data_IF_068898086242
#
_entry.id   IF_068898086242
#
_cell.length_a   1.000
_cell.length_b   1.000
_cell.length_c   1.000
_cell.angle_alpha   90.00
_cell.angle_beta   90.00
_cell.angle_gamma   90.00
#
_symmetry.space_group_name_H-M   'P 1'
#
loop_
_entity.id
_entity.type
_entity.pdbx_description
1 polymer ?
#
# COMPACT_ATOMS: atom_id res chain seq x y z
N UNK A 1 -6.49 18.35 57.28
CA UNK A 1 -6.78 19.16 56.37
C UNK A 1 -6.14 18.78 54.98
N UNK A 2 -7.00 18.50 54.47
CA UNK A 2 -6.81 17.80 52.50
C UNK A 2 -5.40 18.02 52.23
N UNK A 3 -4.89 16.77 51.64
CA UNK A 3 -4.54 17.31 50.61
C UNK A 3 -4.37 15.49 49.57
N UNK A 4 -4.98 15.87 48.46
CA UNK A 4 -5.34 15.19 47.20
C UNK A 4 -3.75 14.62 46.85
N UNK A 5 -4.08 13.37 46.44
CA UNK A 5 -3.13 12.25 45.25
C UNK A 5 -3.78 11.62 44.69
N UNK A 6 -3.38 12.24 43.37
CA UNK A 6 -2.86 11.48 42.08
C UNK A 6 -4.06 10.80 41.72
N UNK A 7 -4.74 10.61 40.57
CA UNK A 7 -5.76 9.61 39.29
C UNK A 7 -4.66 9.92 38.25
N UNK A 8 -4.59 8.93 37.65
CA UNK A 8 -3.58 8.34 36.60
C UNK A 8 -4.77 7.78 35.28
N UNK A 9 -4.31 8.70 34.23
CA UNK A 9 -4.88 8.29 33.08
C UNK A 9 -4.27 6.85 32.03
N UNK A 10 -4.83 6.22 31.56
CA UNK A 10 -4.96 5.44 30.56
C UNK A 10 -5.89 5.16 30.30
N UNK A 11 -5.65 5.56 28.47
CA UNK A 11 -6.75 5.00 26.85
C UNK A 11 -7.27 3.79 27.23
N UNK A 12 -8.67 3.59 26.77
CA UNK A 12 -9.15 2.49 26.12
C UNK A 12 -9.05 2.39 24.56
N UNK A 13 -8.11 1.51 23.83
CA UNK A 13 -8.27 1.42 22.34
C UNK A 13 -9.46 0.12 22.47
N UNK A 14 -9.99 0.43 21.50
CA UNK A 14 -11.10 -0.77 21.07
C UNK A 14 -10.62 -1.75 19.75
N UNK A 15 -10.10 -2.82 19.75
CA UNK A 15 -10.12 -3.64 19.04
C UNK A 15 -11.25 -4.53 18.83
N UNK A 16 -11.72 -4.51 17.05
CA UNK A 16 -12.95 -5.51 16.76
C UNK A 16 -12.07 -6.64 16.13
N UNK A 17 -12.10 -7.98 17.16
CA UNK A 17 -11.70 -8.93 16.24
C UNK A 17 -12.78 -9.79 15.57
N UNK A 18 -12.88 -10.06 14.73
CA UNK A 18 -14.26 -10.54 13.89
C UNK A 18 -13.76 -11.96 14.17
N UNK A 19 -14.15 -13.16 14.72
CA UNK A 19 -13.85 -14.30 14.30
C UNK A 19 -15.14 -15.32 14.54
N UNK A 20 -15.64 -16.31 13.48
CA UNK A 20 -16.43 -17.57 13.24
C UNK A 20 -15.83 -18.68 14.30
N UNK A 21 -17.14 -18.79 14.84
CA UNK A 21 -17.75 -20.34 15.88
C UNK A 21 -18.15 -21.01 15.48
N UNK A 22 -17.61 -22.12 14.98
CA UNK A 22 -18.33 -23.33 14.94
C UNK A 22 -16.98 -24.44 15.26
N UNK A 23 -17.48 -24.84 16.83
CA UNK A 23 -16.52 -25.99 17.87
C UNK A 23 -16.72 -26.58 18.80
N UNK A 24 -17.27 -27.50 19.20
CA UNK A 24 -17.39 -28.17 20.32
C UNK A 24 -16.20 -27.95 21.44
N UNK A 25 -16.35 -27.51 22.33
CA UNK A 25 -15.45 -28.18 23.93
C UNK A 25 -16.80 -28.46 24.48
N UNK A 26 -16.40 -29.39 24.99
CA UNK A 26 -17.26 -30.05 27.00
C UNK A 26 -16.77 -29.50 27.45
N UNK A 27 -16.91 -28.92 28.65
CA UNK A 27 -16.10 -28.43 30.18
C UNK A 27 -17.47 -28.91 31.00
N UNK A 28 -17.02 -29.97 32.13
CA UNK A 28 -17.73 -30.70 32.94
C UNK A 28 -17.27 -29.51 33.82
N UNK A 29 -18.18 -29.16 34.94
CA UNK A 29 -18.21 -29.12 36.53
C UNK A 29 -17.97 -27.78 37.04
N UNK A 30 -18.18 -27.29 37.52
CA UNK A 30 -18.27 -26.54 39.01
C UNK A 30 -19.60 -26.69 39.90
N UNK A 31 -20.25 -26.63 40.66
CA UNK A 31 -21.40 -26.59 41.31
C UNK A 31 -21.14 -25.32 42.35
N UNK A 32 -22.25 -25.00 42.66
CA UNK A 32 -22.94 -24.62 43.67
C UNK A 32 -24.32 -23.85 44.01
N UNK A 33 -25.07 -24.64 44.07
CA UNK A 33 -26.26 -24.22 45.07
C UNK A 33 -26.59 -22.36 44.74
N UNK A 34 -27.84 -22.04 44.20
CA UNK A 34 -28.66 -21.80 45.00
C UNK A 34 -30.22 -21.77 43.80
N UNK A 35 -31.00 -22.58 43.64
CA UNK A 35 -32.19 -22.19 43.13
C UNK A 35 -33.21 -22.87 43.43
N UNK A 36 -33.93 -22.75 45.06
CA UNK A 36 -34.76 -23.36 45.88
C UNK A 36 -36.16 -22.08 45.72
N UNK A 37 -37.12 -22.79 45.21
CA UNK A 37 -38.61 -22.11 45.81
C UNK A 37 -38.83 -21.10 44.21
N UNK A 38 -39.35 -22.13 43.01
CA UNK A 38 -40.60 -21.39 42.64
C UNK A 38 -41.26 -22.77 41.67
N UNK A 39 -41.45 -23.57 42.66
CA UNK A 39 -42.22 -24.89 41.97
C UNK A 39 -43.79 -25.10 42.17
N UNK A 40 -44.57 -23.79 41.97
CA UNK A 40 -45.99 -24.07 41.95
C UNK A 40 -47.04 -22.82 40.99
N UNK A 41 -47.57 -23.87 40.22
CA UNK A 41 -48.45 -23.55 39.38
C UNK A 41 -48.27 -23.66 38.20
N UNK A 42 -47.36 -24.23 37.44
CA UNK A 42 -47.89 -24.53 36.32
C UNK A 42 -48.42 -25.87 35.95
N UNK A 43 -49.50 -26.42 36.68
CA UNK A 43 -49.90 -27.69 36.36
C UNK A 43 -51.48 -27.21 36.02
N UNK A 44 -51.47 -27.00 34.74
CA UNK A 44 -53.03 -27.00 33.96
C UNK A 44 -53.03 -26.33 32.62
N UNK A 45 -51.95 -26.71 32.27
CA UNK A 45 -52.04 -26.44 30.23
C UNK A 45 -51.92 -27.81 29.66
N UNK A 46 -53.00 -28.59 29.66
CA UNK A 46 -52.83 -29.78 28.63
C UNK A 46 -52.94 -28.85 27.55
N UNK A 47 -51.78 -28.99 26.99
CA UNK A 47 -51.45 -29.14 25.46
C UNK A 47 -51.81 -30.50 25.04
N UNK A 48 -53.09 -31.12 24.83
CA UNK A 48 -53.33 -31.84 24.16
C UNK A 48 -54.02 -31.00 22.62
N UNK A 49 -53.18 -30.90 21.82
CA UNK A 49 -53.32 -30.37 20.78
C UNK A 49 -53.07 -31.67 19.80
N UNK A 50 -54.14 -32.54 19.46
CA UNK A 50 -54.55 -32.87 18.68
C UNK A 50 -54.85 -32.31 17.45
N UNK A 51 -53.11 -32.23 16.29
CA UNK A 51 -53.03 -31.65 14.75
C UNK A 51 -53.98 -31.96 14.31
N UNK A 52 -55.18 -30.95 14.61
CA UNK A 52 -56.98 -30.76 14.04
C UNK A 52 -56.20 -30.30 12.45
N UNK A 53 -56.51 -31.24 11.40
CA UNK A 53 -56.41 -30.82 9.85
C UNK A 53 -56.52 -29.68 9.37
N UNK A 54 -57.66 -28.98 9.92
CA UNK A 54 -58.72 -28.09 10.04
C UNK A 54 -58.00 -26.72 10.97
N UNK A 55 -56.97 -26.80 11.15
CA UNK A 55 -56.03 -25.03 11.79
C UNK A 55 -56.89 -23.89 10.87
N UNK A 56 -56.64 -23.82 9.75
CA UNK A 56 -56.85 -22.65 9.03
C UNK A 56 -58.81 -22.57 9.16
N UNK A 57 -59.60 -23.15 10.01
CA UNK A 57 -61.15 -23.00 9.76
C UNK A 57 -60.89 -21.64 11.37
N UNK A 58 -60.29 -22.03 12.22
CA UNK A 58 -59.84 -21.40 13.41
C UNK A 58 -60.23 -19.68 13.34
N UNK A 59 -61.54 -19.55 13.64
CA UNK A 59 -61.89 -17.88 13.36
C UNK A 59 -60.94 -16.93 14.01
N UNK A 60 -60.41 -17.33 15.43
CA UNK A 60 -59.09 -16.25 15.97
C UNK A 60 -57.81 -16.41 15.57
N UNK A 61 -57.89 -17.64 14.36
CA UNK A 61 -55.91 -17.57 13.43
C UNK A 61 -56.21 -16.87 12.37
N UNK A 62 -57.17 -16.68 11.73
CA UNK A 62 -57.54 -16.33 10.50
C UNK A 62 -57.94 -14.64 10.93
N UNK A 63 -58.13 -14.46 11.99
CA UNK A 63 -58.52 -12.99 12.50
C UNK A 63 -56.78 -12.04 12.92
N UNK A 64 -56.23 -13.37 13.67
CA UNK A 64 -55.04 -12.96 14.20
C UNK A 64 -53.78 -12.22 12.48
N UNK A 65 -54.11 -13.08 11.72
CA UNK A 65 -53.51 -13.21 10.30
C UNK A 65 -53.48 -12.01 9.73
N UNK A 66 -55.22 -12.04 9.84
CA UNK A 66 -55.21 -10.49 8.75
C UNK A 66 -55.04 -9.01 9.81
N UNK A 67 -54.98 -9.15 11.04
CA UNK A 67 -54.75 -7.96 11.57
C UNK A 67 -53.17 -7.83 11.25
N UNK A 68 -52.39 -8.75 11.14
CA UNK A 68 -50.82 -8.70 11.12
C UNK A 68 -50.63 -8.09 9.81
N UNK A 69 -51.76 -8.67 8.63
CA UNK A 69 -51.21 -8.24 7.43
C UNK A 69 -51.52 -6.53 7.01
N UNK A 70 -52.73 -6.21 7.90
CA UNK A 70 -52.49 -4.74 7.53
C UNK A 70 -51.92 -4.11 8.47
N UNK A 71 -51.64 -4.32 9.90
CA UNK A 71 -49.82 -3.64 10.17
C UNK A 71 -49.06 -3.28 9.48
N UNK A 72 -48.53 -4.50 8.95
CA UNK A 72 -47.43 -4.41 7.47
C UNK A 72 -47.79 -3.73 6.58
N UNK A 73 -48.98 -3.84 5.78
CA UNK A 73 -49.39 -3.06 5.07
C UNK A 73 -49.13 -1.78 4.92
N UNK A 74 -49.66 -1.31 6.18
CA UNK A 74 -49.69 0.38 6.91
C UNK A 74 -48.67 0.53 7.53
N UNK A 75 -46.97 -0.24 7.63
CA UNK A 75 -45.73 0.18 7.61
C UNK A 75 -45.32 0.11 6.48
N UNK A 76 -45.36 -0.46 5.52
CA UNK A 76 -44.84 -0.28 3.88
C UNK A 76 -45.47 0.66 3.28
N UNK A 77 -46.84 1.30 3.59
CA UNK A 77 -47.17 2.66 3.02
C UNK A 77 -46.14 3.80 3.75
N UNK A 78 -45.93 3.88 4.68
CA UNK A 78 -44.73 5.11 5.53
C UNK A 78 -43.66 5.33 4.68
N UNK A 79 -43.79 6.33 3.90
CA UNK A 79 -42.69 6.82 3.47
C UNK A 79 -42.04 8.13 4.09
N UNK A 80 -40.28 7.56 4.25
CA UNK A 80 -39.96 8.86 5.22
C UNK A 80 -38.64 9.43 3.73
N UNK A 81 -39.86 11.06 3.94
CA UNK A 81 -38.65 11.73 3.35
C UNK A 81 -37.46 11.79 4.06
N UNK A 82 -36.38 12.62 3.43
CA UNK A 82 -35.29 12.74 3.49
C UNK A 82 -35.70 14.86 3.71
N UNK A 83 -34.76 15.22 4.66
CA UNK A 83 -34.83 17.05 5.32
C UNK A 83 -33.88 17.48 3.99
N UNK A 84 -34.42 18.23 3.11
CA UNK A 84 -33.61 18.72 1.71
C UNK A 84 -32.01 19.42 2.57
N UNK A 85 -30.91 19.21 2.04
CA UNK A 85 -29.49 19.24 2.64
C UNK A 85 -29.94 21.12 2.62
N UNK A 86 -30.21 21.73 3.69
CA UNK A 86 -29.61 23.53 3.52
C UNK A 86 -28.16 23.62 3.23
N UNK A 87 -28.24 24.73 1.98
CA UNK A 87 -26.90 25.14 1.73
C UNK A 87 -25.60 25.27 2.94
N UNK A 88 -24.83 24.10 3.15
CA UNK A 88 -22.87 23.83 3.08
C UNK A 88 -22.88 24.26 1.42
N UNK A 89 -21.99 25.54 1.69
CA UNK A 89 -21.32 25.94 0.69
C UNK A 89 -19.98 25.25 0.53
N UNK A 90 -19.82 23.87 0.23
CA UNK A 90 -18.67 22.85 -0.38
C UNK A 90 -18.21 23.24 -1.42
N UNK A 91 -17.37 24.61 -1.86
CA UNK A 91 -17.04 25.03 -3.10
C UNK A 91 -16.19 23.80 -3.68
N UNK A 92 -16.87 22.56 -4.45
CA UNK A 92 -16.62 22.00 -5.37
C UNK A 92 -15.16 22.40 -5.97
N UNK A 93 -14.20 22.38 -6.27
CA UNK A 93 -12.95 21.89 -7.44
C UNK A 93 -13.18 21.16 -8.37
N UNK A 94 -14.09 21.49 -9.14
CA UNK A 94 -13.96 20.39 -9.87
C UNK A 94 -12.62 20.78 -11.11
N UNK A 95 -11.42 19.69 -10.58
CA UNK A 95 -10.18 20.34 -11.04
C UNK A 95 -10.31 19.10 -12.66
N UNK A 96 -11.15 19.83 -13.82
CA UNK A 96 -11.19 19.61 -14.64
C UNK A 96 -9.60 19.35 -14.96
N UNK A 97 -9.04 18.40 -14.86
CA UNK A 97 -8.02 17.95 -15.54
C UNK A 97 -8.10 18.18 -17.37
N UNK A 98 -7.93 18.93 -17.95
CA UNK A 98 -7.84 19.37 -19.56
C UNK A 98 -6.53 18.99 -19.78
N UNK A 99 -6.55 17.74 -20.24
CA UNK A 99 -5.43 17.19 -20.99
C UNK A 99 -5.42 18.23 -21.89
N UNK A 100 -4.30 18.57 -22.10
CA UNK A 100 -3.75 19.01 -23.49
C UNK A 100 -3.62 18.08 -24.55
N UNK A 101 -4.17 18.24 -25.64
CA UNK A 101 -3.86 17.37 -26.85
C UNK A 101 -2.49 17.69 -27.69
N UNK A 102 -1.63 18.53 -26.86
CA UNK A 102 -0.39 18.68 -27.35
C UNK A 102 0.53 17.91 -26.34
N UNK A 103 1.36 17.21 -27.03
CA UNK A 103 2.25 16.39 -26.13
C UNK A 103 3.69 17.37 -25.79
N UNK A 104 4.25 17.33 -24.81
CA UNK A 104 5.38 18.08 -24.11
C UNK A 104 6.59 17.54 -24.61
N UNK A 105 7.11 18.22 -25.24
CA UNK A 105 8.34 17.72 -25.60
C UNK A 105 9.71 17.69 -25.18
N UNK A 106 9.93 18.61 -24.25
CA UNK A 106 10.62 19.06 -22.90
C UNK A 106 10.60 19.20 -21.84
N UNK A 107 10.20 17.92 -20.51
CA UNK A 107 9.45 17.99 -20.20
C UNK A 107 10.73 17.80 -18.42
N UNK A 108 10.70 18.95 -17.75
CA UNK A 108 11.59 18.84 -16.62
C UNK A 108 11.53 17.93 -15.80
N UNK A 109 10.34 17.66 -15.44
CA UNK A 109 9.34 16.70 -14.55
C UNK A 109 8.42 15.95 -15.17
N UNK A 110 8.14 14.68 -14.58
CA UNK A 110 7.29 13.96 -15.01
C UNK A 110 5.72 13.85 -13.90
N UNK A 111 4.57 13.97 -14.79
CA UNK A 111 3.66 14.61 -14.41
C UNK A 111 2.44 13.45 -14.49
N UNK A 112 1.28 13.95 -13.84
CA UNK A 112 0.03 12.14 -14.37
C UNK A 112 -0.46 12.79 -15.87
N UNK A 113 -0.17 13.88 -16.27
CA UNK A 113 -1.11 14.43 -17.65
C UNK A 113 0.00 15.78 -17.94
N UNK A 114 -0.02 15.87 -19.35
CA UNK A 114 0.87 17.13 -20.00
C UNK A 114 0.38 18.37 -19.91
N UNK A 115 0.79 18.57 -18.77
CA UNK A 115 0.41 20.13 -18.89
C UNK A 115 1.83 21.41 -18.91
N UNK A 116 1.75 22.76 -19.71
CA UNK A 116 2.20 23.20 -19.91
C UNK A 116 2.05 24.15 -18.56
N UNK A 117 2.98 24.49 -17.80
CA UNK A 117 2.96 25.91 -16.50
C UNK A 117 3.64 26.62 -17.58
N UNK A 118 2.36 28.36 -17.31
CA UNK A 118 3.32 29.14 -18.00
C UNK A 118 4.32 30.25 -17.69
N UNK A 119 5.04 29.85 -17.11
CA UNK A 119 6.02 30.41 -16.12
C UNK A 119 7.37 30.33 -17.34
N UNK A 120 7.58 31.64 -17.67
CA UNK A 120 8.73 31.79 -18.24
C UNK A 120 10.02 32.00 -16.86
N UNK A 121 10.62 30.46 -16.73
CA UNK A 121 11.96 30.61 -15.74
C UNK A 121 12.52 29.67 -16.65
N UNK A 122 13.49 29.33 -17.54
CA UNK A 122 14.53 28.09 -18.10
C UNK A 122 15.70 29.00 -17.42
N UNK A 123 15.64 28.00 -15.99
CA UNK A 123 16.89 27.37 -15.54
C UNK A 123 16.42 27.01 -14.32
N UNK A 124 16.52 25.42 -13.81
CA UNK A 124 15.87 24.73 -12.63
C UNK A 124 17.40 24.96 -11.84
N UNK A 125 16.86 26.19 -11.29
CA UNK A 125 17.40 26.42 -9.53
C UNK A 125 16.64 26.29 -8.09
N UNK A 126 16.94 25.10 -7.27
CA UNK A 126 16.85 25.23 -6.16
C UNK A 126 16.93 26.67 -5.67
N UNK A 127 15.65 27.06 -5.16
CA UNK A 127 15.22 27.81 -4.64
C UNK A 127 16.05 27.81 -3.07
N UNK A 128 17.27 28.61 -2.50
CA UNK A 128 17.60 28.54 -1.49
C UNK A 128 17.89 30.20 -0.76
N UNK A 129 16.94 30.59 0.12
CA UNK A 129 17.16 31.65 0.45
C UNK A 129 18.27 32.29 1.86
N UNK A 130 19.24 33.38 0.63
CA UNK A 130 20.15 33.99 1.88
C UNK A 130 19.73 34.63 2.76
N UNK A 131 20.97 34.39 3.63
CA UNK A 131 21.06 35.48 5.37
C UNK A 131 21.92 35.91 5.32
N UNK A 132 22.27 37.10 5.77
CA UNK A 132 23.47 37.75 5.75
C UNK A 132 24.28 37.93 7.26
N UNK A 133 25.53 38.13 7.24
CA UNK A 133 26.36 38.20 7.92
C UNK A 133 26.54 39.96 8.23
N UNK A 134 27.12 40.43 9.81
CA UNK A 134 27.84 41.94 9.78
C UNK A 134 29.32 41.72 10.62
N UNK A 135 29.65 42.75 10.75
CA UNK A 135 31.19 42.98 10.55
C UNK A 135 30.78 43.74 12.34
N UNK A 136 32.35 44.62 12.06
CA UNK A 136 32.91 44.92 13.78
C UNK A 136 33.17 46.01 13.88
N UNK A 137 33.64 46.56 15.21
CA UNK A 137 34.48 47.78 15.59
C UNK A 137 34.63 47.98 17.24
N UNK A 138 35.58 48.14 17.88
CA UNK A 138 36.61 49.21 17.61
C UNK A 138 36.13 50.57 18.89
N UNK A 139 37.21 51.15 19.81
CA UNK A 139 38.01 51.91 20.37
C UNK A 139 38.33 51.97 21.14
N UNK A 140 39.41 52.25 22.53
CA UNK A 140 39.88 53.28 23.17
C UNK A 140 39.10 54.29 24.20
N UNK A 141 40.32 55.06 25.42
CA UNK A 141 41.24 54.76 26.18
C UNK A 141 41.25 55.43 27.32
N UNK A 142 42.03 55.53 28.31
CA UNK A 142 42.94 57.02 29.05
C UNK A 142 41.81 57.36 30.07
N UNK A 143 42.07 57.70 31.59
CA UNK A 143 43.24 57.68 32.18
C UNK A 143 43.03 58.42 33.91
N UNK A 144 44.32 57.97 34.84
CA UNK A 144 44.70 58.90 36.09
C UNK A 144 43.56 58.64 36.91
N UNK A 145 44.33 58.05 38.34
CA UNK A 145 44.97 58.02 38.98
C UNK A 145 45.55 59.33 39.73
N UNK A 146 44.94 59.65 41.62
CA UNK A 146 44.64 60.50 42.36
C UNK A 146 44.27 59.89 43.73
N UNK A 147 43.89 58.48 43.87
CA UNK A 147 42.90 57.84 45.12
C UNK A 147 43.92 57.33 45.73
N UNK A 148 44.94 57.29 46.35
CA UNK A 148 45.93 55.81 46.09
C UNK A 148 45.86 55.02 47.72
N UNK A 149 46.12 55.99 48.56
CA UNK A 149 46.39 55.36 49.71
C UNK A 149 45.35 54.83 51.02
N UNK A 150 43.90 55.96 51.20
CA UNK A 150 42.79 54.88 51.58
C UNK A 150 41.92 53.99 51.03
N UNK A 151 42.30 54.39 49.50
CA UNK A 151 41.78 53.01 48.48
C UNK A 151 42.38 51.62 48.54
N UNK A 152 43.80 51.49 49.80
CA UNK A 152 44.55 50.00 49.88
C UNK A 152 43.58 49.30 49.99
N UNK A 153 43.62 49.58 51.80
CA UNK A 153 42.57 48.91 52.16
C UNK A 153 41.29 48.45 52.22
N UNK A 154 40.69 49.75 51.46
CA UNK A 154 39.06 49.04 50.87
C UNK A 154 38.91 48.35 49.72
N UNK A 155 40.55 48.52 48.86
CA UNK A 155 40.48 48.35 47.63
C UNK A 155 40.87 46.44 48.01
N UNK A 156 41.37 46.13 49.35
CA UNK A 156 41.75 44.85 49.60
C UNK A 156 40.54 44.21 50.00
N UNK A 157 39.92 44.55 50.63
CA UNK A 157 38.16 44.01 50.74
C UNK A 157 37.89 43.21 49.46
N UNK A 158 37.40 44.83 49.45
CA UNK A 158 36.89 44.94 47.88
C UNK A 158 37.28 43.82 46.49
N UNK A 159 38.54 44.02 46.89
CA UNK A 159 39.31 42.64 46.03
C UNK A 159 39.21 41.30 46.25
N UNK A 160 38.81 41.28 47.69
CA UNK A 160 38.26 39.91 47.66
C UNK A 160 37.39 39.76 47.74
N UNK A 161 36.05 40.50 47.73
CA UNK A 161 34.78 39.93 47.62
C UNK A 161 34.72 40.36 45.93
N UNK A 162 35.14 41.02 45.30
CA UNK A 162 35.40 40.49 44.05
C UNK A 162 35.69 39.74 43.32
N UNK A 163 37.16 39.09 43.84
CA UNK A 163 37.63 38.25 43.26
C UNK A 163 36.39 36.58 43.63
N UNK A 164 35.92 36.45 44.03
CA UNK A 164 34.78 35.66 45.43
C UNK A 164 33.58 35.80 44.35
N UNK A 165 33.38 37.08 43.75
CA UNK A 165 32.15 37.38 43.17
C UNK A 165 32.87 37.02 41.94
N UNK A 166 34.41 37.23 40.93
CA UNK A 166 33.98 36.87 39.52
C UNK A 166 34.46 35.26 39.61
N UNK A 167 34.62 34.48 41.01
CA UNK A 167 34.93 32.86 40.76
C UNK A 167 34.26 32.63 40.48
N UNK A 168 32.82 32.93 41.39
CA UNK A 168 31.28 32.17 41.62
C UNK A 168 30.67 32.57 39.71
N UNK A 169 31.15 33.92 39.65
CA UNK A 169 30.36 34.71 37.97
C UNK A 169 31.04 33.98 37.05
N UNK A 170 32.66 33.03 37.04
CA UNK A 170 33.11 32.56 36.29
C UNK A 170 32.58 30.63 36.34
N UNK A 171 32.19 30.15 37.60
CA UNK A 171 31.38 29.27 37.76
C UNK A 171 30.20 28.99 37.30
N UNK A 172 29.29 30.01 37.10
CA UNK A 172 28.04 30.29 36.89
C UNK A 172 28.32 30.76 34.95
N UNK A 173 28.63 31.49 34.55
CA UNK A 173 29.40 31.51 33.02
C UNK A 173 29.44 30.13 32.54
N UNK A 174 30.58 29.36 33.06
CA UNK A 174 31.27 28.07 32.18
C UNK A 174 30.12 27.58 32.59
N UNK A 175 28.81 26.63 33.36
CA UNK A 175 27.78 26.03 33.40
C UNK A 175 26.84 26.44 32.34
N UNK A 176 26.75 28.03 31.84
CA UNK A 176 25.99 28.07 31.60
C UNK A 176 26.33 28.02 29.68
N UNK A 177 27.41 28.12 29.54
CA UNK A 177 28.51 27.49 28.51
C UNK A 177 28.47 26.10 28.00
N UNK A 178 28.03 25.08 29.11
CA UNK A 178 28.21 24.36 28.88
C UNK A 178 26.98 23.59 28.63
N UNK A 179 25.88 23.79 29.27
CA UNK A 179 24.54 23.65 28.66
C UNK A 179 24.18 24.28 27.58
N UNK A 180 24.96 25.19 27.00
CA UNK A 180 24.31 25.80 25.08
C UNK A 180 25.18 25.14 24.42
N UNK A 181 26.32 24.43 25.18
CA UNK A 181 27.43 23.42 24.27
C UNK A 181 26.03 22.42 23.69
N UNK A 182 25.66 21.11 24.98
CA UNK A 182 25.01 20.58 25.05
C UNK A 182 23.70 20.54 23.87
N UNK A 183 22.94 22.14 24.52
CA UNK A 183 21.76 22.16 23.72
C UNK A 183 22.02 22.36 22.23
N UNK A 184 23.58 23.03 21.50
CA UNK A 184 23.40 23.01 20.25
C UNK A 184 24.04 21.35 19.90
N UNK A 185 24.91 20.34 20.40
CA UNK A 185 25.30 19.53 20.15
C UNK A 185 23.64 18.88 19.90
N UNK A 186 22.86 18.18 20.96
CA UNK A 186 21.27 17.65 20.66
C UNK A 186 20.63 18.32 19.47
N UNK A 187 20.69 19.99 19.16
CA UNK A 187 20.28 19.87 17.74
C UNK A 187 20.97 19.89 16.78
N UNK A 188 21.91 19.65 16.57
CA UNK A 188 22.99 18.92 15.92
C UNK A 188 22.83 17.76 15.66
N UNK A 189 22.67 16.64 16.61
CA UNK A 189 21.97 15.24 16.60
C UNK A 189 20.91 15.21 15.93
N UNK A 190 20.07 16.05 16.19
CA UNK A 190 18.33 16.30 15.74
C UNK A 190 18.45 16.08 13.71
N UNK A 191 18.92 17.18 14.38
CA UNK A 191 19.05 18.13 12.44
C UNK A 191 20.03 16.79 11.59
N UNK A 192 21.26 15.96 12.05
CA UNK A 192 21.87 14.52 11.44
C UNK A 192 20.79 13.78 11.49
N UNK A 193 20.10 13.52 12.53
CA UNK A 193 18.97 12.76 12.19
C UNK A 193 17.77 12.73 10.92
N UNK A 194 17.11 13.85 11.36
CA UNK A 194 16.55 14.42 10.19
C UNK A 194 17.28 14.42 8.90
N UNK A 195 18.77 14.71 8.40
CA UNK A 195 18.88 14.64 7.35
C UNK A 195 18.99 13.05 7.07
N UNK A 196 19.85 12.47 7.73
CA UNK A 196 19.81 10.57 7.73
C UNK A 196 18.28 10.24 7.20
N UNK A 197 17.47 10.82 7.93
CA UNK A 197 15.90 10.13 7.38
C UNK A 197 15.56 10.48 6.32
N UNK A 198 15.68 11.78 5.68
CA UNK A 198 15.42 12.48 4.50
C UNK A 198 16.10 11.57 3.15
N UNK A 199 17.39 11.66 3.34
CA UNK A 199 18.22 11.07 2.77
C UNK A 199 17.63 9.23 2.67
N UNK A 200 17.09 8.47 3.41
CA UNK A 200 16.59 7.15 3.56
C UNK A 200 15.23 7.38 2.79
N UNK A 201 14.38 8.21 2.53
CA UNK A 201 12.86 8.51 1.85
C UNK A 201 13.82 8.53 0.69
N UNK A 202 14.48 9.54 0.51
CA UNK A 202 14.63 9.99 -1.63
C UNK A 202 15.57 8.87 -1.88
N UNK A 203 16.35 7.78 -1.27
CA UNK A 203 16.66 6.56 -1.77
C UNK A 203 15.80 5.46 -1.90
N UNK A 204 14.47 5.72 -1.27
CA UNK A 204 13.73 4.89 -1.35
C UNK A 204 13.02 4.93 -2.72
N UNK A 205 12.48 6.21 -2.70
CA UNK A 205 11.80 6.83 -3.86
C UNK A 205 11.80 6.77 -5.04
N UNK A 206 13.83 6.76 -5.26
CA UNK A 206 14.55 6.33 -6.62
C UNK A 206 14.44 5.47 -6.89
N UNK A 207 14.08 4.01 -5.82
CA UNK A 207 14.33 2.58 -5.78
C UNK A 207 12.51 2.63 -6.67
N UNK A 208 11.87 2.82 -6.02
CA UNK A 208 10.10 2.91 -6.30
C UNK A 208 10.33 3.37 -7.89
N UNK A 209 10.65 4.64 -8.24
CA UNK A 209 10.74 5.21 -9.69
C UNK A 209 11.28 4.24 -10.27
N UNK A 210 12.63 3.56 -10.15
CA UNK A 210 13.24 2.68 -10.93
C UNK A 210 12.64 1.40 -11.48
N UNK A 211 11.38 0.96 -10.09
CA UNK A 211 11.15 -0.31 -10.13
C UNK A 211 9.77 -0.15 -11.16
N UNK A 212 8.99 0.94 -11.29
CA UNK A 212 8.19 0.88 -11.88
C UNK A 212 8.14 1.50 -12.96
N UNK A 213 9.57 2.22 -13.07
CA UNK A 213 9.92 2.23 -14.83
C UNK A 213 10.36 0.69 -15.63
N UNK A 214 10.98 0.28 -14.80
CA UNK A 214 11.33 -1.66 -15.11
C UNK A 214 10.33 -2.04 -15.59
N UNK A 215 9.06 -2.08 -14.11
CA UNK A 215 7.44 -2.99 -14.49
C UNK A 215 6.97 -2.49 -16.08
N UNK A 216 7.26 -1.09 -16.47
CA UNK A 216 6.60 -0.71 -17.46
C UNK A 216 6.84 -0.99 -18.95
N UNK A 217 7.91 -1.40 -18.62
CA UNK A 217 9.10 -2.31 -20.00
C UNK A 217 8.47 -3.57 -20.10
N UNK A 218 7.85 -4.38 -18.97
CA UNK A 218 7.34 -5.52 -19.04
C UNK A 218 5.79 -5.37 -20.11
N UNK A 219 5.67 -6.31 -20.98
CA UNK A 219 4.84 -6.80 -21.74
C UNK A 219 4.10 -7.93 -21.40
N UNK A 220 2.79 -8.56 -20.64
CA UNK A 220 2.48 -9.46 -20.81
C UNK A 220 1.10 -9.54 -21.89
N UNK A 221 1.29 -10.45 -23.04
CA UNK A 221 0.07 -11.45 -23.97
C UNK A 221 -0.33 -12.22 -23.64
N UNK A 222 -1.39 -11.91 -23.32
CA UNK A 222 -2.68 -13.29 -23.68
C UNK A 222 -3.29 -13.45 -24.99
N UNK A 223 -3.57 -15.14 -25.06
CA UNK A 223 -4.34 -14.64 -26.49
C UNK A 223 -5.21 -14.00 -26.89
N UNK A 224 -6.01 -12.91 -26.54
CA UNK A 224 -6.95 -12.24 -26.89
C UNK A 224 -6.23 -11.03 -27.13
N UNK A 225 -5.60 -10.40 -26.46
CA UNK A 225 -5.19 -9.00 -26.45
C UNK A 225 -3.86 -8.80 -27.69
N UNK A 226 -3.67 -10.07 -28.28
CA UNK A 226 -2.49 -10.35 -29.34
C UNK A 226 -2.89 -10.04 -30.55
N UNK A 227 -4.14 -10.20 -30.73
CA UNK A 227 -4.95 -9.89 -32.32
C UNK A 227 -4.76 -8.36 -32.51
N UNK A 228 -4.91 -7.78 -31.74
CA UNK A 228 -5.19 -6.01 -31.78
C UNK A 228 -3.88 -5.14 -31.39
N UNK A 229 -3.00 -5.90 -31.21
CA UNK A 229 -1.85 -5.06 -30.60
C UNK A 229 -0.50 -4.86 -31.86
N UNK A 230 0.51 -4.35 -31.24
CA UNK A 230 1.67 -3.67 -32.19
C UNK A 230 2.41 -4.54 -32.18
N UNK A 231 2.14 -5.74 -31.27
CA UNK A 231 3.00 -7.34 -31.34
C UNK A 231 2.24 -8.66 -32.15
N UNK A 232 1.22 -8.12 -32.63
CA UNK A 232 0.39 -9.16 -33.68
C UNK A 232 1.41 -9.89 -34.16
N UNK A 233 1.99 -9.37 -35.37
CA UNK A 233 2.99 -9.89 -35.72
C UNK A 233 4.15 -10.62 -35.64
N UNK A 234 4.73 -10.29 -34.16
CA UNK A 234 5.23 -11.17 -33.83
C UNK A 234 5.45 -12.07 -32.97
N UNK A 235 3.93 -12.03 -32.47
CA UNK A 235 3.68 -13.48 -31.89
C UNK A 235 3.40 -14.14 -32.94
N UNK A 236 2.63 -14.25 -33.71
CA UNK A 236 2.18 -14.87 -34.65
C UNK A 236 3.24 -15.69 -35.18
N UNK A 237 4.47 -15.14 -35.65
CA UNK A 237 5.93 -15.56 -36.19
C UNK A 237 6.20 -16.37 -35.36
N UNK A 238 6.53 -16.08 -33.65
CA UNK A 238 6.63 -17.07 -32.75
C UNK A 238 5.83 -18.33 -32.90
N UNK A 239 4.34 -17.89 -32.71
CA UNK A 239 3.42 -19.37 -33.36
C UNK A 239 4.05 -20.52 -34.06
N UNK A 240 4.08 -19.38 -35.42
CA UNK A 240 4.25 -20.65 -36.68
C UNK A 240 5.76 -21.08 -36.11
N UNK A 241 6.84 -20.73 -35.96
CA UNK A 241 7.86 -21.41 -35.38
C UNK A 241 7.78 -22.32 -34.46
N UNK A 242 6.97 -22.30 -33.30
CA UNK A 242 6.87 -23.02 -32.27
C UNK A 242 6.12 -24.35 -32.80
N UNK A 243 5.26 -23.89 -33.44
CA UNK A 243 4.29 -25.25 -34.11
C UNK A 243 5.03 -26.16 -35.05
N UNK A 244 5.39 -25.65 -36.37
CA UNK A 244 6.87 -26.13 -37.19
C UNK A 244 7.71 -26.79 -36.02
N UNK A 245 8.84 -26.86 -35.24
CA UNK A 245 9.37 -27.63 -34.52
C UNK A 245 8.94 -28.31 -33.70
N UNK A 246 7.22 -27.93 -33.08
CA UNK A 246 6.81 -28.91 -32.24
C UNK A 246 6.35 -30.11 -32.76
N UNK A 247 5.71 -30.15 -33.94
CA UNK A 247 5.07 -30.98 -34.82
C UNK A 247 5.94 -31.77 -35.53
N UNK A 248 7.26 -31.00 -35.58
CA UNK A 248 8.32 -32.08 -36.51
C UNK A 248 8.79 -32.72 -35.51
N UNK A 249 8.99 -32.54 -33.88
CA UNK A 249 9.46 -33.30 -32.68
C UNK A 249 8.00 -33.72 -32.24
N UNK A 250 7.09 -33.77 -32.46
CA UNK A 250 6.40 -34.52 -31.64
C UNK A 250 6.58 -35.95 -30.84
N UNK A 251 6.77 -36.25 -29.60
CA UNK A 251 6.71 -37.41 -29.04
C UNK A 251 6.36 -38.64 -29.24
N UNK A 252 7.30 -40.08 -29.91
CA UNK A 252 6.37 -40.99 -30.73
C UNK A 252 5.63 -41.40 -29.46
N UNK A 253 6.65 -41.91 -27.94
CA UNK A 253 5.20 -42.15 -26.79
C UNK A 253 4.23 -41.87 -27.10
N UNK A 254 3.50 -40.55 -27.19
CA UNK A 254 2.64 -39.67 -27.05
C UNK A 254 1.81 -39.91 -28.14
N UNK A 255 2.23 -40.46 -29.28
CA UNK A 255 1.37 -41.21 -30.44
C UNK A 255 1.12 -41.90 -30.49
N UNK A 256 1.77 -43.29 -30.19
CA UNK A 256 1.49 -44.57 -29.16
C UNK A 256 0.40 -44.69 -28.53
N UNK A 257 0.54 -43.61 -27.64
CA UNK A 257 -0.72 -44.06 -26.39
C UNK A 257 -1.60 -42.84 -26.76
N UNK A 258 -2.07 -42.23 -28.00
CA UNK A 258 -2.96 -41.74 -28.13
C UNK A 258 -2.89 -40.40 -27.06
N UNK A 259 -2.01 -40.06 -26.71
CA UNK A 259 -1.97 -38.81 -25.20
C UNK A 259 -2.99 -37.28 -26.12
N UNK A 260 -3.77 -37.06 -24.99
CA UNK A 260 -4.25 -35.64 -25.68
C UNK A 260 -4.44 -35.11 -24.43
N UNK A 261 -4.60 -33.42 -24.43
CA UNK A 261 -4.51 -32.55 -23.30
C UNK A 261 -4.00 -31.19 -23.88
N UNK A 262 -4.34 -30.43 -22.95
CA UNK A 262 -3.61 -28.79 -22.96
C UNK A 262 -2.80 -28.58 -22.02
N UNK A 263 -2.01 -28.18 -23.01
CA UNK A 263 -0.55 -27.03 -21.64
C UNK A 263 -0.22 -25.78 -21.97
N UNK A 264 -0.54 -25.11 -20.78
CA UNK A 264 -0.32 -23.61 -20.93
C UNK A 264 1.03 -22.93 -20.40
N UNK A 265 1.65 -22.61 -21.08
CA UNK A 265 2.93 -21.73 -20.64
C UNK A 265 2.74 -20.28 -20.88
N UNK A 266 3.64 -20.02 -19.77
CA UNK A 266 4.08 -18.68 -20.40
C UNK A 266 5.96 -18.95 -20.61
N UNK A 267 6.04 -17.86 -21.58
CA UNK A 267 7.18 -17.85 -22.75
C UNK A 267 7.92 -16.34 -22.56
N UNK A 268 8.80 -16.27 -21.69
CA UNK A 268 9.28 -15.28 -21.08
C UNK A 268 10.45 -14.76 -22.29
N UNK A 269 10.42 -13.70 -23.21
CA UNK A 269 11.54 -13.40 -24.48
C UNK A 269 12.18 -12.06 -23.74
N UNK A 270 13.31 -11.80 -23.61
CA UNK A 270 14.13 -10.27 -23.93
C UNK A 270 14.36 -9.91 -25.55
N UNK A 271 14.55 -8.35 -25.47
CA UNK A 271 14.21 -7.69 -26.81
C UNK A 271 14.69 -8.21 -27.84
N UNK A 272 15.95 -8.96 -28.26
CA UNK A 272 16.54 -10.22 -28.96
C UNK A 272 15.63 -10.97 -29.25
N UNK A 273 14.34 -11.88 -28.83
CA UNK A 273 14.08 -13.05 -28.97
C UNK A 273 14.52 -13.87 -28.55
N UNK A 274 15.77 -13.91 -27.87
CA UNK A 274 16.24 -15.09 -26.72
C UNK A 274 15.27 -15.33 -25.56
N UNK A 275 15.08 -16.67 -25.46
CA UNK A 275 14.32 -17.22 -23.79
C UNK A 275 15.20 -16.77 -22.38
N UNK A 276 14.72 -16.17 -21.93
CA UNK A 276 14.82 -16.10 -20.27
C UNK A 276 14.41 -17.02 -19.89
N UNK A 277 12.63 -17.15 -20.09
CA UNK A 277 12.53 -18.40 -18.88
C UNK A 277 11.42 -19.00 -19.63
N UNK A 278 11.12 -20.47 -19.20
CA UNK A 278 9.60 -20.75 -20.12
C UNK A 278 8.66 -21.64 -18.60
N UNK A 279 8.12 -20.81 -18.14
CA UNK A 279 7.32 -21.37 -16.95
C UNK A 279 5.99 -22.03 -17.24
N UNK A 280 5.46 -23.63 -16.92
CA UNK A 280 4.38 -24.25 -16.76
C UNK A 280 3.30 -23.55 -15.48
N UNK A 281 2.43 -23.17 -16.73
CA UNK A 281 0.94 -22.38 -15.80
C UNK A 281 0.28 -23.29 -15.43
N UNK A 282 -0.07 -24.31 -16.24
CA UNK A 282 -1.25 -25.69 -16.54
C UNK A 282 -0.60 -26.31 -17.64
N UNK A 283 -0.68 -28.02 -16.49
CA UNK A 283 -0.20 -28.96 -17.01
C UNK A 283 -1.54 -29.61 -17.60
N UNK A 284 -0.74 -30.83 -19.04
CA UNK A 284 -1.92 -31.28 -19.37
C UNK A 284 -2.32 -32.84 -18.06
N UNK A 285 -1.52 -32.60 -17.25
CA UNK A 285 -1.52 -33.86 -16.57
C UNK A 285 -0.44 -34.97 -17.28
N UNK A 286 -0.38 -34.84 -18.32
CA UNK A 286 1.05 -36.12 -18.77
C UNK A 286 2.27 -35.42 -18.95
N UNK A 287 3.12 -35.33 -17.98
CA UNK A 287 4.42 -34.73 -17.90
C UNK A 287 5.35 -35.07 -19.73
N UNK A 288 4.70 -36.39 -20.42
CA UNK A 288 5.35 -36.46 -21.89
C UNK A 288 5.02 -34.61 -22.98
N UNK A 289 3.75 -34.65 -22.84
CA UNK A 289 2.85 -33.42 -23.30
C UNK A 289 3.91 -32.08 -22.62
N UNK A 290 3.56 -31.56 -21.58
CA UNK A 290 4.44 -30.53 -20.86
C UNK A 290 5.67 -30.22 -21.28
N UNK A 291 6.48 -31.55 -21.13
CA UNK A 291 7.92 -31.33 -21.86
C UNK A 291 8.06 -31.32 -23.28
N UNK A 292 6.81 -31.69 -24.58
CA UNK A 292 7.03 -31.55 -25.77
C UNK A 292 6.72 -30.13 -25.85
N UNK A 293 5.87 -29.57 -24.92
CA UNK A 293 5.72 -27.84 -25.15
C UNK A 293 6.81 -27.29 -24.68
N UNK A 294 7.40 -27.77 -23.58
CA UNK A 294 8.53 -26.75 -23.28
C UNK A 294 9.86 -27.22 -24.53
N UNK A 295 9.87 -28.08 -24.85
CA UNK A 295 10.97 -28.24 -26.18
C UNK A 295 10.95 -28.02 -27.37
N UNK A 296 9.29 -27.75 -27.53
CA UNK A 296 8.70 -27.14 -28.79
C UNK A 296 9.19 -26.06 -29.25
N UNK A 297 9.34 -24.61 -27.97
CA UNK A 297 9.37 -23.22 -27.61
C UNK A 297 11.42 -23.37 -27.62
N UNK A 298 12.07 -24.47 -27.27
CA UNK A 298 13.50 -24.26 -26.84
C UNK A 298 14.09 -24.66 -28.51
N UNK A 299 13.44 -25.24 -29.33
CA UNK A 299 14.05 -25.91 -30.47
C UNK A 299 13.70 -24.56 -31.08
N UNK A 300 12.04 -24.18 -30.96
CA UNK A 300 12.12 -22.59 -31.67
C UNK A 300 13.32 -21.15 -31.60
N UNK A 301 13.89 -21.41 -30.57
CA UNK A 301 14.75 -19.92 -30.26
C UNK A 301 16.01 -19.97 -31.00
N UNK A 302 16.30 -18.39 -31.08
CA UNK A 302 15.93 -17.80 -30.73
C UNK A 302 14.61 -17.12 -31.85
N UNK A 303 13.83 -16.05 -31.56
CA UNK A 303 13.10 -15.73 -32.16
C UNK A 303 13.15 -14.46 -32.85
N UNK A 304 13.97 -13.74 -32.55
CA UNK A 304 14.61 -12.46 -33.43
C UNK A 304 14.03 -11.50 -33.08
N UNK A 305 14.77 -10.47 -32.99
CA UNK A 305 14.62 -8.79 -32.32
C UNK A 305 13.08 -8.53 -32.30
N UNK A 306 12.65 -7.85 -31.26
CA UNK A 306 11.39 -7.34 -31.34
C UNK A 306 11.12 -5.86 -32.38
N UNK A 307 9.83 -6.65 -33.66
CA UNK A 307 9.70 -4.96 -34.44
C UNK A 307 9.57 -4.05 -34.04
N UNK A 308 9.60 -3.10 -35.08
CA UNK A 308 9.86 -1.66 -34.77
C UNK A 308 8.42 -0.88 -33.64
N UNK A 309 7.36 -1.52 -33.77
CA UNK A 309 6.11 -0.91 -33.06
C UNK A 309 6.90 -1.42 -31.44
N UNK A 310 7.82 -2.36 -30.97
CA UNK A 310 7.84 -2.58 -29.69
C UNK A 310 9.53 -2.32 -29.08
N UNK A 311 9.65 -1.18 -29.42
CA UNK A 311 11.12 -0.67 -28.92
C UNK A 311 10.96 -0.38 -27.58
N UNK A 312 10.12 -0.26 -26.98
CA UNK A 312 10.52 0.53 -25.71
C UNK A 312 10.08 -0.85 -24.42
N UNK A 313 9.33 -1.91 -25.07
CA UNK A 313 9.58 -3.20 -24.69
C UNK A 313 10.60 -3.92 -24.48
N UNK A 314 11.11 -4.22 -23.09
CA UNK A 314 12.22 -5.01 -22.74
C UNK A 314 12.44 -6.51 -22.74
N UNK A 315 10.52 -6.85 -22.19
CA UNK A 315 10.96 -8.39 -21.35
C UNK A 315 9.45 -8.61 -22.25
N UNK A 316 8.53 -9.37 -22.89
CA UNK A 316 7.51 -9.94 -23.49
C UNK A 316 7.49 -11.20 -23.05
N UNK A 317 6.21 -11.30 -22.35
CA UNK A 317 6.03 -12.67 -21.73
C UNK A 317 4.78 -12.77 -22.07
N UNK A 318 4.75 -14.08 -22.82
CA UNK A 318 4.18 -14.86 -23.66
C UNK A 318 3.17 -15.76 -23.39
N UNK A 319 1.75 -15.93 -22.94
CA UNK A 319 1.11 -16.94 -22.49
C UNK A 319 0.14 -17.18 -23.57
N UNK A 320 0.31 -18.66 -23.78
CA UNK A 320 -0.54 -19.94 -24.88
C UNK A 320 -0.76 -20.94 -24.33
N UNK A 321 -1.70 -21.50 -25.09
CA UNK A 321 -2.54 -22.50 -25.00
C UNK A 321 -2.07 -23.85 -26.10
N UNK A 322 -1.16 -24.60 -25.99
CA UNK A 322 -0.59 -25.86 -26.32
C UNK A 322 -1.96 -26.73 -26.39
N UNK A 323 -2.43 -27.44 -27.15
CA UNK A 323 -3.48 -28.47 -27.85
C UNK A 323 -3.03 -29.43 -28.61
N UNK A 324 -3.27 -30.81 -27.66
CA UNK A 324 -2.06 -31.81 -28.57
C UNK A 324 -3.32 -32.65 -29.04
N UNK A 325 -3.61 -33.09 -30.12
CA UNK A 325 -4.56 -33.81 -30.69
C UNK A 325 -3.97 -34.78 -30.96
N UNK A 326 -4.51 -36.16 -30.49
CA UNK A 326 -3.79 -37.65 -30.99
C UNK A 326 -4.20 -38.45 -31.95
N UNK A 327 -5.23 -37.96 -32.46
CA UNK A 327 -5.77 -38.45 -34.23
C UNK A 327 -4.34 -37.60 -34.90
N UNK A 328 -4.20 -36.53 -34.98
CA UNK A 328 -3.58 -36.00 -36.22
C UNK A 328 -1.99 -36.10 -35.35
N UNK A 329 -1.38 -36.05 -34.38
CA UNK A 329 -0.18 -36.05 -33.64
C UNK A 329 0.37 -34.82 -33.85
N UNK A 330 -0.02 -33.71 -34.23
CA UNK A 330 0.01 -32.63 -34.28
C UNK A 330 -0.55 -31.65 -32.98
N UNK A 331 -0.23 -30.26 -32.91
CA UNK A 331 -0.61 -29.23 -31.62
C UNK A 331 -0.83 -28.31 -32.24
N UNK A 332 -1.60 -27.21 -31.57
CA UNK A 332 -1.80 -25.86 -32.35
C UNK A 332 -1.49 -24.90 -30.73
N UNK A 333 -1.42 -24.06 -31.31
CA UNK A 333 -0.89 -22.89 -30.31
C UNK A 333 -1.84 -21.70 -30.34
N UNK A 334 -2.71 -21.43 -29.36
CA UNK A 334 -3.91 -20.44 -29.14
C UNK A 334 -3.27 -19.43 -28.19
#
# INVERSE_FOLDING_TARGET
MKVWKHCNHKWITFFLTFEYWFGFYTVSAVGDATFCRLNTMWNKINFRTELSHHWWQDPIFVGAVALAMLLHGGVLVTQFAMPSPSDTSTKEIAVSVRLSQEKVKDADFLAQADQTGSGDFHKAHRMSSDMPSPMQADATAGENELESLETIQQKRELKFEEKVLMTVLSWQKQAEQSERKKALEELQSQFQAKAAMVASLEAQYLQRQQNFSRKQRIKTVDGIQAKQDASAAYLDKFRQKVELYGNRYYPDAAKQQRLAGEVRLMVILNAQGGIRAIRLIESSGHSILDEAARASVRRGAPFGAFDAGMKEISELRIIRTWRFDPVDAEFEVH
#
